data_IF_885813142999
#
_entry.id   IF_885813142999
#
_cell.length_a   1.000
_cell.length_b   1.000
_cell.length_c   1.000
_cell.angle_alpha   90.00
_cell.angle_beta   90.00
_cell.angle_gamma   90.00
#
_symmetry.space_group_name_H-M   'P 1'
#
loop_
_entity.id
_entity.type
_entity.pdbx_description
1 polymer ?
#
# COMPACT_ATOMS: atom_id res chain seq x y z
N UNK A 1 -5.11 3.56 -17.11
CA UNK A 1 -5.56 2.69 -16.04
C UNK A 1 -4.12 3.14 -15.36
N UNK A 2 -4.68 2.94 -13.90
CA UNK A 2 -3.82 2.58 -12.87
C UNK A 2 -2.66 1.80 -13.50
N UNK A 3 -1.16 2.13 -13.48
CA UNK A 3 -0.66 0.93 -13.90
C UNK A 3 -0.19 0.35 -12.75
N UNK A 4 -0.85 -1.02 -11.89
CA UNK A 4 -0.13 -1.51 -11.25
C UNK A 4 1.38 -2.08 -10.79
N UNK A 5 1.86 -1.72 -10.02
CA UNK A 5 3.13 -1.81 -10.08
C UNK A 5 3.69 -2.95 -8.82
N UNK A 6 4.87 -3.97 -8.91
CA UNK A 6 4.73 -4.22 -7.36
C UNK A 6 5.40 -3.67 -6.43
N UNK A 7 4.62 -3.62 -5.36
CA UNK A 7 5.09 -3.04 -3.81
C UNK A 7 4.14 -1.84 -3.48
N UNK A 8 3.06 -1.84 -4.83
CA UNK A 8 2.26 -0.90 -4.19
C UNK A 8 0.79 -1.33 -3.21
N UNK A 9 0.20 -0.23 -2.41
CA UNK A 9 -0.56 -0.71 -1.65
C UNK A 9 -2.18 -0.47 -2.15
N UNK A 10 -2.94 -1.66 -1.79
CA UNK A 10 -4.14 -1.60 -2.19
C UNK A 10 -5.68 -2.18 -1.43
N UNK A 11 -6.66 -2.06 -1.62
CA UNK A 11 -7.14 -2.52 -0.69
C UNK A 11 -8.23 -3.46 -2.35
N UNK A 12 -9.24 -4.03 -1.69
CA UNK A 12 -10.70 -4.32 -2.54
C UNK A 12 -11.33 -4.12 -1.66
N UNK A 13 -12.55 -3.38 -2.89
CA UNK A 13 -13.97 -2.05 -2.18
C UNK A 13 -15.06 -3.68 -2.02
N UNK A 14 -14.90 -4.88 -2.32
CA UNK A 14 -15.61 -6.32 -2.64
C UNK A 14 -15.00 -7.11 -0.93
N UNK A 15 -14.23 -7.06 -0.44
CA UNK A 15 -13.34 -7.89 -0.04
C UNK A 15 -12.60 -6.85 1.34
N UNK A 16 -13.63 -6.24 2.10
CA UNK A 16 -13.40 -5.38 3.25
C UNK A 16 -12.12 -6.12 4.46
N UNK A 17 -12.68 -7.30 4.11
CA UNK A 17 -12.01 -8.01 5.66
C UNK A 17 -11.16 -8.69 5.10
N UNK A 18 -10.11 -8.35 4.38
CA UNK A 18 -8.55 -8.62 3.48
C UNK A 18 -7.72 -7.17 3.96
N UNK A 19 -8.13 -6.57 4.20
CA UNK A 19 -7.51 -5.06 4.47
C UNK A 19 -6.37 -4.82 3.61
N UNK A 20 -5.53 -4.07 3.97
CA UNK A 20 -4.82 -3.48 3.01
C UNK A 20 -3.47 -4.74 2.35
N UNK A 21 -3.60 -5.31 1.34
CA UNK A 21 -3.01 -5.42 0.15
C UNK A 21 -1.89 -5.18 -0.16
N UNK A 22 -0.79 -5.56 -0.83
CA UNK A 22 0.51 -5.09 -1.39
C UNK A 22 0.34 -6.04 -2.66
N UNK A 23 0.67 -5.26 -3.82
CA UNK A 23 0.83 -5.75 -5.55
C UNK A 23 2.54 -6.12 -5.43
N UNK A 24 2.08 -8.16 -5.76
CA UNK A 24 3.26 -8.72 -5.75
C UNK A 24 3.76 -9.88 -7.29
N UNK A 25 2.69 -9.32 -7.84
CA UNK A 25 2.48 -9.31 -9.81
C UNK A 25 1.78 -8.88 -10.42
N UNK A 26 2.21 -8.44 -11.83
CA UNK A 26 1.39 -8.57 -12.75
C UNK A 26 1.82 -9.27 -13.75
N UNK A 27 1.03 -9.67 -14.35
CA UNK A 27 0.78 -11.11 -15.65
C UNK A 27 -0.48 -10.92 -16.42
N UNK A 28 0.17 -10.40 -17.91
CA UNK A 28 -0.89 -10.26 -18.87
C UNK A 28 -2.20 -9.28 -18.52
N UNK A 29 -3.25 -9.71 -18.24
CA UNK A 29 -4.38 -9.12 -17.37
C UNK A 29 -4.74 -8.93 -16.19
N UNK A 30 -3.90 -9.66 -15.19
CA UNK A 30 -4.13 -10.27 -13.96
C UNK A 30 -3.19 -9.29 -13.33
N UNK A 31 -3.96 -8.82 -12.01
CA UNK A 31 -2.67 -8.55 -10.80
C UNK A 31 -2.72 -9.39 -9.83
N UNK A 32 -1.83 -9.72 -9.02
CA UNK A 32 -1.65 -10.54 -7.86
C UNK A 32 -1.42 -9.53 -6.53
N UNK A 33 -2.39 -9.66 -5.56
CA UNK A 33 -1.95 -8.89 -4.24
C UNK A 33 -1.98 -10.15 -3.26
N UNK A 34 -0.80 -9.73 -2.66
CA UNK A 34 -0.66 -10.17 -1.27
C UNK A 34 -1.43 -9.57 0.03
N UNK A 35 -2.42 -10.45 0.64
CA UNK A 35 -2.76 -9.53 1.68
C UNK A 35 -2.11 -10.05 3.20
N UNK A 36 -1.38 -9.13 4.11
CA UNK A 36 -0.75 -9.69 5.51
C UNK A 36 -1.17 -9.98 6.93
N UNK A 37 -2.44 -9.70 6.11
CA UNK A 37 -3.44 -9.29 7.75
C UNK A 37 -3.59 -10.77 7.87
N UNK A 38 -3.98 -11.66 6.80
CA UNK A 38 -4.41 -13.06 6.77
C UNK A 38 -3.87 -14.22 6.08
N UNK A 39 -2.67 -13.43 5.72
CA UNK A 39 -1.63 -14.32 5.33
C UNK A 39 -2.06 -14.91 3.87
N UNK A 40 -2.96 -14.00 2.77
CA UNK A 40 -3.51 -15.24 1.66
C UNK A 40 -3.11 -13.89 0.38
N UNK A 41 -3.14 -14.87 -0.52
CA UNK A 41 -3.11 -14.19 -1.80
C UNK A 41 -4.32 -14.01 -2.55
N UNK A 42 -4.42 -13.35 -3.41
CA UNK A 42 -5.45 -12.85 -4.44
C UNK A 42 -5.17 -12.36 -6.22
N UNK A 43 -6.09 -13.01 -7.01
CA UNK A 43 -5.76 -12.54 -8.30
C UNK A 43 -6.81 -12.05 -8.51
N UNK A 44 -6.89 -10.65 -9.06
CA UNK A 44 -7.88 -9.86 -9.69
C UNK A 44 -7.51 -9.84 -11.59
N UNK A 45 -8.65 -9.63 -12.10
CA UNK A 45 -8.16 -9.10 -13.38
C UNK A 45 -8.12 -7.70 -13.39
N UNK A 46 -7.48 -6.65 -14.25
CA UNK A 46 -6.85 -5.74 -13.89
C UNK A 46 -8.13 -4.68 -14.70
N UNK A 47 -9.01 -5.37 -15.73
CA UNK A 47 -10.03 -4.64 -16.39
C UNK A 47 -11.08 -4.74 -14.90
N UNK A 48 -11.95 -3.80 -14.59
CA UNK A 48 -12.89 -3.92 -13.98
C UNK A 48 -13.02 -4.40 -12.25
N UNK A 49 -11.23 -4.27 -11.93
CA UNK A 49 -10.86 -4.68 -10.72
C UNK A 49 -11.63 -4.01 -9.59
N UNK A 50 -12.36 -4.38 -8.63
CA UNK A 50 -12.40 -3.43 -7.44
C UNK A 50 -11.53 -3.26 -6.44
N UNK A 51 -10.44 -2.73 -7.12
CA UNK A 51 -9.34 -2.04 -6.54
C UNK A 51 -9.40 -0.97 -6.37
N UNK A 52 -8.69 -0.01 -5.09
CA UNK A 52 -8.77 1.43 -4.41
C UNK A 52 -7.25 1.25 -4.25
N UNK A 53 -6.25 1.96 -4.58
CA UNK A 53 -5.07 2.62 -4.53
C UNK A 53 -4.93 3.39 -3.04
N UNK A 54 -4.34 2.38 -1.79
CA UNK A 54 -4.58 3.35 -0.51
C UNK A 54 -3.10 4.47 -1.27
N UNK A 55 -2.71 5.25 -0.77
CA UNK A 55 -2.00 6.53 -0.61
C UNK A 55 -2.48 7.32 0.88
N UNK A 56 -1.47 7.14 1.38
CA UNK A 56 -1.66 8.47 2.77
C UNK A 56 -1.29 9.94 2.31
N UNK A 57 -2.02 11.03 3.01
CA UNK A 57 -1.46 12.52 3.02
C UNK A 57 -0.33 12.69 4.70
N UNK A 58 0.09 14.14 3.93
CA UNK A 58 0.56 14.72 5.05
C UNK A 58 -0.60 15.10 6.11
N UNK A 59 -0.08 14.78 7.37
CA UNK A 59 -1.06 14.66 8.60
C UNK A 59 -1.81 13.23 9.06
N UNK A 60 -1.38 12.46 8.29
CA UNK A 60 -2.30 10.76 8.45
C UNK A 60 -1.12 10.84 9.70
N UNK A 61 -1.64 9.58 10.44
CA UNK A 61 -0.78 8.73 11.19
C UNK A 61 -0.93 6.86 10.94
N UNK A 62 -0.33 6.49 10.56
CA UNK A 62 0.24 5.50 9.71
C UNK A 62 1.18 4.44 10.65
N UNK A 63 0.44 3.52 10.71
CA UNK A 63 1.45 1.82 11.00
C UNK A 63 2.20 1.04 10.08
N UNK A 64 3.42 1.19 10.40
CA UNK A 64 4.38 0.51 9.93
C UNK A 64 4.26 -1.38 10.12
N UNK A 65 4.67 -2.18 9.46
CA UNK A 65 4.43 -3.86 9.39
C UNK A 65 4.75 -4.08 10.24
N UNK A 66 6.21 -3.83 10.89
CA UNK A 66 6.75 -3.98 12.29
C UNK A 66 5.99 -3.12 13.79
N UNK A 67 4.84 -2.53 13.22
CA UNK A 67 4.24 -2.57 14.65
C UNK A 67 4.08 -0.98 15.42
N UNK A 68 5.66 -0.35 14.85
CA UNK A 68 5.74 0.93 15.04
C UNK A 68 4.99 2.12 14.13
N UNK A 69 4.48 3.50 14.40
CA UNK A 69 3.33 4.09 14.31
C UNK A 69 4.63 5.42 13.90
N UNK A 70 3.79 6.36 12.73
CA UNK A 70 4.44 7.26 12.61
C UNK A 70 3.35 8.53 12.08
N UNK A 71 3.59 9.93 12.27
CA UNK A 71 3.17 10.91 11.57
C UNK A 71 3.07 11.05 10.06
N UNK A 72 2.92 10.83 8.99
CA UNK A 72 3.68 11.35 7.94
C UNK A 72 3.34 12.95 8.01
N UNK A 73 4.38 13.46 6.82
CA UNK A 73 4.81 14.95 6.94
C UNK A 73 4.87 15.19 5.41
N UNK A 74 5.09 14.34 4.42
CA UNK A 74 5.59 14.06 2.83
C UNK A 74 5.50 12.43 2.59
N UNK A 75 4.48 12.54 1.49
CA UNK A 75 4.79 11.56 0.36
C UNK A 75 4.98 11.75 -1.00
N UNK A 76 6.20 10.89 -1.22
CA UNK A 76 7.35 11.63 -2.55
C UNK A 76 6.92 10.31 -3.23
N UNK A 77 6.21 10.42 -4.82
CA UNK A 77 6.14 9.33 -5.51
C UNK A 77 7.15 9.61 -6.67
N UNK A 78 8.18 8.31 -6.65
CA UNK A 78 8.94 7.66 -7.23
C UNK A 78 8.97 6.44 -8.34
N UNK A 79 8.91 6.39 -9.10
CA UNK A 79 8.90 5.15 -10.61
C UNK A 79 7.52 4.61 -9.92
N UNK A 80 6.18 5.21 -9.58
CA UNK A 80 5.34 4.91 -9.31
C UNK A 80 5.00 4.01 -7.74
N UNK A 81 5.49 4.31 -7.25
CA UNK A 81 5.67 3.66 -5.53
C UNK A 81 6.22 5.08 -4.66
N UNK A 82 5.25 4.95 -3.53
CA UNK A 82 5.31 5.92 -2.80
C UNK A 82 6.23 5.85 -1.17
N UNK A 83 7.20 6.79 -0.73
CA UNK A 83 8.25 6.92 -0.02
C UNK A 83 7.45 7.69 1.02
N UNK A 84 7.03 7.74 2.33
CA UNK A 84 6.13 8.47 3.36
C UNK A 84 7.49 8.50 4.34
N UNK A 85 7.73 9.83 4.31
CA UNK A 85 8.75 10.65 5.16
C UNK A 85 7.62 11.28 6.63
N UNK A 86 8.02 11.09 7.58
CA UNK A 86 7.58 11.62 8.90
C UNK A 86 8.25 11.56 10.04
N UNK A 87 7.48 11.40 11.29
CA UNK A 87 8.11 11.42 12.51
C UNK A 87 7.03 10.22 13.40
N UNK A 88 8.22 9.66 14.23
CA UNK A 88 7.37 9.01 15.37
C UNK A 88 7.38 9.87 16.34
N UNK A 89 6.27 9.20 17.31
CA UNK A 89 5.94 9.63 18.56
C UNK A 89 7.30 10.27 19.58
N UNK A 90 8.25 9.90 19.05
CA UNK A 90 9.76 9.86 20.05
C UNK A 90 10.44 11.66 19.30
N UNK A 91 9.45 11.84 18.07
CA UNK A 91 9.97 12.80 17.14
C UNK A 91 11.35 12.45 16.16
N UNK A 92 11.49 11.59 15.99
CA UNK A 92 12.49 10.34 15.51
C UNK A 92 12.41 10.74 13.78
N UNK A 93 12.63 11.33 12.93
CA UNK A 93 12.51 11.23 11.83
C UNK A 93 12.74 9.71 10.82
N UNK A 94 11.30 9.26 10.24
CA UNK A 94 11.68 8.48 9.78
C UNK A 94 11.24 8.04 8.30
N UNK A 95 11.28 7.30 7.32
CA UNK A 95 11.00 7.06 5.98
C UNK A 95 10.53 5.43 6.06
N UNK A 96 9.25 5.24 5.69
CA UNK A 96 8.64 4.62 5.20
C UNK A 96 7.78 4.07 4.09
N UNK A 97 8.23 2.65 3.27
CA UNK A 97 8.53 2.53 2.05
C UNK A 97 7.17 1.95 2.16
N UNK A 98 6.49 1.84 0.05
CA UNK A 98 4.86 0.88 0.61
C UNK A 98 5.16 -0.56 0.23
N UNK A 99 6.52 -0.78 0.32
CA UNK A 99 7.22 -2.45 0.85
C UNK A 99 7.15 -2.69 1.82
#
# INVERSE_FOLDING_TARGET
>A
MPSFLPGQRWISDTESELGLGVITGCEGRRVTIHFPAIDESRVYAIEGAPLTRVAFSAGDQIESREGWQMSVRQALLNDGLITYLGERSDGSQVRLEEL
#
